data_IF_617805609614
#
_entry.id   IF_617805609614
#
_cell.length_a   1.000
_cell.length_b   1.000
_cell.length_c   1.000
_cell.angle_alpha   90.00
_cell.angle_beta   90.00
_cell.angle_gamma   90.00
#
_symmetry.space_group_name_H-M   'P 1'
#
loop_
_entity.id
_entity.type
_entity.pdbx_description
1 polymer ?
#
# COMPACT_ATOMS: atom_id res chain seq x y z
N UNK A 1 5.56 2.58 9.21
CA UNK A 1 5.52 2.58 8.03
C UNK A 1 5.41 1.07 7.04
N UNK A 2 6.82 0.15 7.22
CA UNK A 2 6.79 -1.00 6.80
C UNK A 2 5.78 -2.22 7.24
N UNK A 3 6.44 -1.95 8.99
CA UNK A 3 5.26 -3.04 9.13
C UNK A 3 3.52 -3.22 8.78
N UNK A 4 3.24 -1.67 8.11
CA UNK A 4 1.91 -1.46 7.86
C UNK A 4 1.80 -2.15 6.39
N UNK A 5 2.85 -1.56 5.25
CA UNK A 5 3.23 -1.53 4.21
C UNK A 5 2.88 -3.46 4.12
N UNK A 6 3.41 -4.12 4.61
CA UNK A 6 3.92 -5.56 5.10
C UNK A 6 2.21 -6.12 5.28
N UNK A 7 1.68 -5.42 6.00
CA UNK A 7 -0.07 -6.00 6.49
C UNK A 7 -1.01 -5.95 6.02
N UNK A 8 -0.64 -5.11 4.92
CA UNK A 8 -1.93 -4.93 3.89
C UNK A 8 -1.52 -5.65 2.37
N UNK A 9 -0.09 -5.90 1.93
CA UNK A 9 0.56 -6.71 1.13
C UNK A 9 -0.03 -7.98 1.83
N UNK A 10 0.42 -8.37 2.79
CA UNK A 10 0.15 -9.98 3.54
C UNK A 10 -1.92 -10.34 3.01
N UNK A 11 -2.45 -8.88 3.50
CA UNK A 11 -4.20 -9.09 3.25
C UNK A 11 -4.38 -9.42 1.98
N UNK A 12 -3.45 -8.53 0.53
CA UNK A 12 -4.13 -8.46 -0.68
C UNK A 12 -3.71 -10.36 -1.09
N UNK A 13 -2.28 -10.69 -0.71
CA UNK A 13 -2.03 -11.95 -1.38
C UNK A 13 -2.87 -13.21 -0.74
N UNK A 14 -3.27 -12.59 0.41
CA UNK A 14 -4.12 -13.95 1.24
C UNK A 14 -5.42 -14.09 0.74
N UNK A 15 -5.49 -13.15 -0.22
CA UNK A 15 -7.40 -13.04 -0.68
C UNK A 15 -7.09 -12.86 -2.56
N UNK A 16 -6.48 -12.45 -3.07
CA UNK A 16 -6.13 -12.43 -4.52
C UNK A 16 -5.44 -13.42 -5.16
N UNK A 17 -4.90 -13.57 -6.37
CA UNK A 17 -3.62 -14.59 -7.26
C UNK A 17 -2.90 -13.56 -7.47
N UNK A 18 -1.90 -13.02 -6.34
CA UNK A 18 -0.48 -12.26 -6.51
C UNK A 18 0.72 -13.01 -6.18
N UNK A 19 1.65 -12.36 -6.88
CA UNK A 19 2.97 -12.81 -6.44
C UNK A 19 4.11 -11.85 -5.87
N UNK A 20 5.11 -12.60 -5.93
CA UNK A 20 6.28 -11.91 -5.38
C UNK A 20 6.73 -10.30 -6.20
N UNK A 21 6.46 -10.44 -7.22
CA UNK A 21 6.66 -9.60 -8.60
C UNK A 21 5.68 -8.23 -8.11
N UNK A 22 4.37 -8.33 -7.21
CA UNK A 22 3.26 -7.54 -7.12
C UNK A 22 3.94 -7.01 -5.53
N UNK A 23 4.19 -7.68 -4.63
CA UNK A 23 4.68 -7.17 -3.42
C UNK A 23 6.21 -6.28 -3.79
N UNK A 24 6.49 -6.62 -4.41
CA UNK A 24 8.38 -6.35 -5.12
C UNK A 24 7.60 -4.93 -5.70
N UNK A 25 6.88 -4.83 -6.51
CA UNK A 25 6.21 -3.46 -7.41
C UNK A 25 6.14 -2.04 -6.44
N UNK A 26 4.83 -3.09 -5.30
CA UNK A 26 4.46 -1.75 -4.50
C UNK A 26 5.82 -1.34 -3.62
N UNK A 27 6.62 -2.03 -2.85
CA UNK A 27 7.71 -1.78 -2.32
C UNK A 27 8.81 -0.65 -2.66
N UNK A 28 9.01 -1.60 -4.09
CA UNK A 28 9.58 -0.39 -5.31
C UNK A 28 9.10 1.22 -5.19
N UNK A 29 7.67 0.91 -5.59
CA UNK A 29 7.25 2.17 -6.04
C UNK A 29 7.22 3.20 -4.64
N UNK A 30 6.91 2.37 -3.17
CA UNK A 30 7.26 3.10 -2.01
C UNK A 30 8.46 4.02 -1.68
N UNK A 31 9.27 3.25 -2.57
CA UNK A 31 11.21 3.31 -1.91
C UNK A 31 11.05 4.63 -3.34
N UNK A 32 10.46 4.77 -3.97
CA UNK A 32 11.08 5.76 -5.06
C UNK A 32 10.39 6.97 -4.62
N UNK A 33 9.08 7.07 -4.08
CA UNK A 33 8.72 7.96 -4.01
C UNK A 33 7.23 8.02 -2.70
N UNK A 34 7.10 8.55 -1.46
CA UNK A 34 6.01 8.67 -0.64
C UNK A 34 4.41 8.29 -1.27
N UNK A 35 4.15 7.15 -0.85
CA UNK A 35 2.51 6.92 -1.78
C UNK A 35 1.95 8.09 -0.70
N UNK A 36 2.38 8.98 0.32
CA UNK A 36 1.13 9.89 0.77
C UNK A 36 0.41 10.39 0.26
N UNK A 37 -1.23 10.52 0.10
CA UNK A 37 -1.96 10.83 -0.63
C UNK A 37 -2.53 12.43 0.09
N UNK A 38 -2.78 12.57 1.01
CA UNK A 38 -3.24 13.42 1.75
C UNK A 38 -4.15 13.40 3.09
N UNK A 39 -4.75 13.93 3.43
CA UNK A 39 -5.36 14.29 4.80
C UNK A 39 -5.36 12.88 5.52
N UNK A 40 -3.85 12.10 5.88
CA UNK A 40 -3.87 11.08 6.40
C UNK A 40 -4.42 9.92 5.97
N UNK A 41 -4.32 9.86 4.90
CA UNK A 41 -4.08 8.70 3.48
C UNK A 41 -3.18 8.61 3.03
N UNK A 42 -2.24 7.18 3.01
CA UNK A 42 -1.94 6.48 1.82
C UNK A 42 -2.38 5.45 1.29
N UNK A 43 -1.98 5.63 -0.29
CA UNK A 43 -2.51 5.36 -1.41
C UNK A 43 -1.29 3.81 -1.86
N UNK A 44 -1.10 2.96 -1.42
CA UNK A 44 0.29 2.65 -1.76
C UNK A 44 -0.70 1.87 -3.22
N UNK A 45 0.68 1.36 -4.07
CA UNK A 45 0.16 1.15 -5.69
C UNK A 45 1.56 0.50 -5.94
N UNK A 46 1.23 -0.78 -7.06
CA UNK A 46 2.02 -1.30 -7.96
C UNK A 46 2.82 -0.21 -9.05
N UNK A 47 4.27 -0.28 -9.64
CA UNK A 47 4.62 0.40 -10.82
C UNK A 47 4.05 0.75 -11.86
N UNK A 48 3.44 -0.39 -12.14
CA UNK A 48 2.31 -0.96 -13.08
C UNK A 48 1.34 -1.83 -13.15
N UNK A 49 0.09 -1.78 -13.82
CA UNK A 49 -0.71 -2.59 -14.13
C UNK A 49 -0.18 -3.97 -13.70
N UNK A 50 -0.32 -4.90 -13.09
CA UNK A 50 0.52 -6.29 -12.57
C UNK A 50 0.01 -7.35 -12.07
N UNK A 51 -1.96 -6.90 -12.24
CA UNK A 51 -3.13 -7.58 -11.16
C UNK A 51 -3.92 -7.91 -12.25
N UNK A 52 -4.45 -9.07 -12.64
CA UNK A 52 -5.78 -9.31 -12.93
C UNK A 52 -6.90 -8.68 -12.57
N UNK A 53 -7.30 -8.34 -11.47
CA UNK A 53 -7.98 -8.46 -10.42
C UNK A 53 -8.15 -6.77 -9.63
N UNK A 54 -8.96 -5.94 -9.61
CA UNK A 54 -9.12 -4.37 -9.24
C UNK A 54 -9.27 -4.47 -7.51
N UNK A 55 -8.79 -4.08 -6.85
CA UNK A 55 -9.02 -4.28 -5.54
C UNK A 55 -8.16 -3.38 -4.41
N UNK A 56 -8.89 -2.97 -3.32
CA UNK A 56 -8.02 -2.40 -2.15
C UNK A 56 -8.01 -3.01 -1.26
N UNK A 57 -6.78 -2.82 -0.33
CA UNK A 57 -6.84 -3.71 0.62
C UNK A 57 -6.77 -2.64 1.81
N UNK A 58 -7.12 -2.12 3.02
CA UNK A 58 -7.19 -1.76 3.81
C UNK A 58 -6.76 -1.67 5.00
N UNK A 59 -5.77 -0.91 5.42
CA UNK A 59 -6.03 -0.76 6.94
C UNK A 59 -6.09 0.59 7.87
N UNK A 60 -7.18 0.57 8.76
CA UNK A 60 -7.56 1.99 9.47
C UNK A 60 -6.88 1.71 11.00
N UNK A 61 -6.01 3.03 11.32
CA UNK A 61 -5.35 2.97 12.66
C UNK A 61 -5.85 3.35 13.44
N UNK A 62 -5.51 3.40 14.28
CA UNK A 62 -6.03 3.36 16.29
C UNK A 62 -5.21 5.19 16.48
N UNK A 63 -4.12 5.29 16.06
CA UNK A 63 -3.25 6.50 16.29
C UNK A 63 -2.58 6.30 15.04
N UNK A 64 -2.09 7.80 14.36
CA UNK A 64 -1.40 8.26 13.35
C UNK A 64 -0.16 7.67 13.27
N UNK A 65 0.72 7.17 12.34
CA UNK A 65 1.54 6.53 12.20
C UNK A 65 2.70 7.98 10.56
N UNK A 66 3.40 8.10 11.51
CA UNK A 66 4.65 8.52 10.40
C UNK A 66 4.70 7.40 8.85
N UNK A 67 4.70 8.23 8.18
CA UNK A 67 4.88 7.65 6.61
C UNK A 67 5.86 8.36 5.97
N UNK A 68 6.49 9.51 6.17
CA UNK A 68 7.45 9.98 5.62
C UNK A 68 8.05 11.15 6.51
N UNK A 69 8.59 12.17 6.24
CA UNK A 69 9.48 13.09 6.97
C UNK A 69 8.23 14.19 7.46
N UNK A 70 7.38 14.27 6.31
CA UNK A 70 6.82 15.60 6.69
C UNK A 70 5.23 14.90 6.95
N UNK A 71 4.47 13.93 6.40
CA UNK A 71 3.06 13.45 6.86
C UNK A 71 3.29 12.41 7.87
N UNK A 72 1.69 12.39 8.32
CA UNK A 72 1.05 11.06 9.21
C UNK A 72 -0.62 10.72 8.38
N UNK A 73 -0.08 9.21 9.00
CA UNK A 73 -1.50 8.19 8.31
C UNK A 73 -2.16 7.97 9.22
N UNK A 74 -3.26 7.85 8.83
CA UNK A 74 -4.15 7.27 9.83
C UNK A 74 -5.20 6.33 9.36
N UNK A 75 -4.70 6.10 7.86
CA UNK A 75 -5.98 4.89 6.92
C UNK A 75 -4.52 4.65 5.96
N UNK A 76 -4.49 3.43 5.59
CA UNK A 76 -3.53 2.67 4.04
C UNK A 76 -4.60 1.84 3.41
N UNK A 77 -5.14 2.45 1.90
CA UNK A 77 -5.55 2.17 0.65
C UNK A 77 -4.30 1.59 -0.14
N UNK A 78 -4.02 0.50 -0.12
CA UNK A 78 -3.26 -0.79 -1.07
C UNK A 78 -3.90 -0.66 -2.23
N UNK A 79 -4.01 0.00 -3.87
CA UNK A 79 -4.61 -0.07 -4.33
C UNK A 79 -4.12 -0.77 -5.37
N UNK A 80 -5.16 -1.80 -6.17
CA UNK A 80 -4.75 -2.74 -7.57
C UNK A 80 -5.70 -1.71 -8.63
N UNK A 81 -5.11 -2.15 -9.88
CA UNK A 81 -6.53 -1.62 -10.88
C UNK A 81 -5.66 -2.67 -12.01
N UNK A 82 -6.79 -3.03 -12.17
CA UNK A 82 -6.59 -3.90 -13.63
C UNK A 82 -7.00 -3.02 -15.06
#
# INVERSE_FOLDING_TARGET
>A
KEDLLTIVLNNAVANYQLDDSFVSSVKNREEMTSTYFGNGVAAPHALTPISDTTFVSVAILNNDVAWDNQNMVRIVLLVSIA
#
